data_IF_116898778882
#
_entry.id   IF_116898778882
#
_cell.length_a   1.000
_cell.length_b   1.000
_cell.length_c   1.000
_cell.angle_alpha   90.00
_cell.angle_beta   90.00
_cell.angle_gamma   90.00
#
_symmetry.space_group_name_H-M   'P 1'
#
loop_
_entity.id
_entity.type
_entity.pdbx_description
1 polymer ?
#
# COMPACT_ATOMS: atom_id res chain seq x y z
N UNK A 1 90.30 4.75 10.93
CA UNK A 1 89.58 3.72 10.65
C UNK A 1 87.78 3.45 11.19
N UNK A 2 86.95 3.90 10.35
CA UNK A 2 85.63 4.06 10.11
C UNK A 2 84.63 2.63 10.73
N UNK A 3 83.95 2.50 11.92
CA UNK A 3 83.27 1.44 12.19
C UNK A 3 81.79 2.30 12.16
N UNK A 4 81.05 1.38 11.37
CA UNK A 4 79.52 2.12 11.11
C UNK A 4 78.72 1.25 11.46
N UNK A 5 78.00 1.35 12.44
CA UNK A 5 77.21 0.98 12.98
C UNK A 5 75.74 1.26 12.51
N UNK A 6 74.84 1.00 11.69
CA UNK A 6 73.54 0.99 11.49
C UNK A 6 72.65 0.60 12.03
N UNK A 7 72.26 1.51 13.00
CA UNK A 7 70.61 0.96 13.59
C UNK A 7 69.80 1.40 12.55
N UNK A 8 69.36 -0.18 12.44
CA UNK A 8 67.97 -0.31 11.69
C UNK A 8 66.81 -0.13 12.88
N UNK A 9 66.24 1.07 12.52
CA UNK A 9 64.71 1.39 12.88
C UNK A 9 63.80 0.71 12.19
N UNK A 10 63.52 -0.45 12.94
CA UNK A 10 61.98 -0.89 12.43
C UNK A 10 60.68 -0.52 13.08
N UNK A 11 60.28 0.44 12.01
CA UNK A 11 58.82 1.36 12.02
C UNK A 11 57.86 0.07 12.37
N UNK A 12 57.62 -0.26 13.24
CA UNK A 12 56.08 -1.30 13.42
C UNK A 12 54.76 -0.25 12.96
N UNK A 13 54.45 -1.18 11.37
CA UNK A 13 53.15 -0.10 11.24
C UNK A 13 52.21 -1.69 11.53
N UNK A 14 51.37 -0.90 12.84
CA UNK A 14 50.12 -1.19 13.70
C UNK A 14 49.12 -1.05 11.99
N UNK A 15 48.61 -2.43 11.27
CA UNK A 15 47.18 -2.22 10.68
C UNK A 15 46.36 -2.01 11.61
N UNK A 16 45.79 -1.02 11.61
CA UNK A 16 44.19 -1.28 12.14
C UNK A 16 43.35 -1.92 11.33
N UNK A 17 42.88 -3.26 11.55
CA UNK A 17 41.74 -4.07 11.03
C UNK A 17 40.89 -3.14 11.46
N UNK A 18 39.84 -2.58 10.97
CA UNK A 18 38.65 -2.02 10.71
C UNK A 18 37.75 -3.38 10.47
N UNK A 19 37.11 -3.87 12.00
CA UNK A 19 35.90 -4.85 11.99
C UNK A 19 35.11 -4.05 11.06
N UNK A 20 34.61 -4.49 10.09
CA UNK A 20 33.19 -3.84 9.47
C UNK A 20 32.44 -5.10 9.81
N UNK A 21 31.61 -4.55 11.17
CA UNK A 21 30.39 -5.23 11.48
C UNK A 21 29.42 -5.34 10.63
N UNK A 22 28.76 -6.84 10.42
CA UNK A 22 27.95 -6.86 9.58
C UNK A 22 26.59 -5.60 9.69
N UNK A 23 26.01 -4.81 9.06
CA UNK A 23 24.76 -3.94 9.66
C UNK A 23 24.12 -5.59 9.58
N UNK A 24 23.47 -5.94 10.50
CA UNK A 24 21.97 -6.77 10.45
C UNK A 24 21.16 -5.85 10.38
N UNK A 25 20.47 -5.21 8.74
CA UNK A 25 19.61 -5.16 9.08
C UNK A 25 18.61 -5.47 9.47
N UNK A 26 17.87 -5.36 10.60
CA UNK A 26 16.71 -5.72 11.00
C UNK A 26 15.72 -5.95 10.42
N UNK A 27 15.55 -6.95 9.65
CA UNK A 27 14.39 -7.27 8.91
C UNK A 27 12.97 -7.75 9.72
N UNK A 28 12.40 -6.35 10.01
CA UNK A 28 11.09 -6.32 10.77
C UNK A 28 10.41 -7.14 10.15
N UNK A 29 10.07 -8.06 10.88
CA UNK A 29 8.80 -8.76 10.49
C UNK A 29 7.50 -8.20 10.82
N UNK A 30 6.83 -8.70 9.04
CA UNK A 30 5.94 -7.48 9.09
C UNK A 30 4.72 -8.66 10.55
N UNK A 31 3.83 -7.50 10.93
CA UNK A 31 3.21 -7.94 12.22
C UNK A 31 1.67 -7.89 11.33
N UNK A 32 0.77 -8.23 11.98
CA UNK A 32 -0.85 -8.48 11.58
C UNK A 32 -0.98 -7.05 11.60
N UNK A 33 -0.28 -5.85 12.84
CA UNK A 33 -1.27 -4.82 12.93
C UNK A 33 -0.57 -3.85 11.88
N UNK A 34 0.43 -4.32 11.38
CA UNK A 34 1.26 -3.17 10.49
C UNK A 34 0.28 -3.32 8.90
N UNK A 35 -0.07 -4.37 8.63
CA UNK A 35 -1.38 -5.00 7.39
C UNK A 35 -3.07 -4.49 8.11
N UNK A 36 -3.71 -4.39 9.22
CA UNK A 36 -4.62 -4.17 9.37
C UNK A 36 -5.09 -3.03 10.39
N UNK A 37 -4.00 -2.48 11.01
CA UNK A 37 -4.20 -1.27 11.95
C UNK A 37 -3.38 -0.13 11.35
N UNK A 38 -2.85 -0.22 10.15
CA UNK A 38 -1.98 1.57 9.91
C UNK A 38 -3.23 2.37 9.85
N UNK A 39 -2.63 3.30 10.74
CA UNK A 39 -3.44 4.28 10.79
C UNK A 39 -4.18 5.06 9.80
N UNK A 40 -2.84 5.22 8.68
CA UNK A 40 -2.78 6.33 7.50
C UNK A 40 -4.01 5.22 6.50
N UNK A 41 -4.31 4.32 6.19
CA UNK A 41 -5.10 3.57 5.75
C UNK A 41 -6.43 4.03 5.86
N UNK A 42 -7.10 4.07 4.14
CA UNK A 42 -8.46 4.29 4.19
C UNK A 42 -8.98 2.74 4.76
N UNK A 43 -10.37 3.20 5.50
CA UNK A 43 -11.23 2.06 5.91
C UNK A 43 -12.82 2.16 5.60
N UNK A 44 -13.09 1.84 5.00
CA UNK A 44 -14.50 1.56 4.27
C UNK A 44 -15.16 0.62 4.82
N UNK A 45 -16.79 0.11 4.79
CA UNK A 45 -17.90 -0.53 5.71
C UNK A 45 -17.58 -0.23 7.01
N UNK A 46 -18.02 -1.23 7.76
CA UNK A 46 -17.85 -0.79 9.55
C UNK A 46 -16.12 -0.83 10.01
N UNK A 47 -15.97 0.28 10.50
CA UNK A 47 -14.64 0.38 11.15
C UNK A 47 -14.67 -0.47 12.40
N UNK A 48 -15.67 -0.99 12.60
CA UNK A 48 -15.49 -2.04 14.01
C UNK A 48 -16.30 -3.03 13.60
N UNK A 49 -16.01 -3.31 12.56
CA UNK A 49 -16.26 -4.81 11.71
C UNK A 49 -16.08 -6.20 12.40
N UNK A 50 -16.45 -6.61 13.11
CA UNK A 50 -15.58 -8.05 13.77
C UNK A 50 -14.85 -8.96 12.38
N UNK A 51 -14.84 -8.95 10.99
CA UNK A 51 -13.80 -9.50 10.29
C UNK A 51 -13.27 -8.19 9.40
N UNK A 52 -11.93 -8.30 8.96
CA UNK A 52 -11.26 -7.41 8.28
C UNK A 52 -10.69 -7.78 7.34
N UNK A 53 -11.09 -7.33 6.09
CA UNK A 53 -10.92 -8.14 4.64
C UNK A 53 -9.59 -6.20 4.31
N UNK A 54 -8.72 -7.13 3.66
CA UNK A 54 -7.76 -6.18 3.26
C UNK A 54 -8.12 -6.54 1.38
N UNK A 55 -7.79 -5.13 0.93
CA UNK A 55 -7.94 -5.17 -0.93
C UNK A 55 -6.19 -4.12 -1.41
N UNK A 56 -5.70 -5.13 -1.49
CA UNK A 56 -4.53 -4.37 -2.58
C UNK A 56 -4.82 -4.05 -3.87
N UNK A 57 -4.74 -3.02 -4.39
CA UNK A 57 -5.81 -2.46 -5.69
C UNK A 57 -4.79 -1.67 -6.36
N UNK A 58 -5.17 -1.36 -7.96
CA UNK A 58 -4.76 -0.68 -8.48
C UNK A 58 -5.78 0.15 -9.26
N UNK A 59 -5.70 1.46 -9.42
CA UNK A 59 -7.20 2.38 -10.75
C UNK A 59 -6.67 2.01 -11.85
N UNK A 60 -5.42 1.50 -12.37
CA UNK A 60 -5.44 1.21 -13.64
C UNK A 60 -6.04 -0.24 -14.15
N UNK A 61 -5.92 -1.46 -13.28
CA UNK A 61 -6.06 -2.79 -13.10
C UNK A 61 -7.56 -2.99 -13.62
N UNK A 62 -7.59 -3.69 -14.47
CA UNK A 62 -9.29 -4.31 -14.95
C UNK A 62 -10.11 -5.03 -14.31
N UNK A 63 -9.23 -5.82 -13.63
CA UNK A 63 -9.41 -6.61 -12.89
C UNK A 63 -10.39 -6.40 -11.36
N UNK A 64 -9.48 -5.10 -10.48
CA UNK A 64 -9.55 -4.36 -9.19
C UNK A 64 -11.05 -3.66 -10.08
N UNK A 65 -11.08 -3.20 -10.56
CA UNK A 65 -12.44 -1.90 -11.54
C UNK A 65 -13.51 -3.39 -11.89
N UNK A 66 -13.43 -4.55 -12.21
CA UNK A 66 -14.37 -4.88 -12.45
C UNK A 66 -14.99 -5.85 -11.33
N UNK A 67 -14.13 -6.06 -10.13
CA UNK A 67 -14.50 -6.52 -8.55
C UNK A 67 -15.26 -5.75 -7.85
N UNK A 68 -14.57 -4.35 -8.12
CA UNK A 68 -14.95 -3.36 -6.80
C UNK A 68 -16.23 -2.89 -6.51
N UNK A 69 -17.93 -3.68 -7.43
CA UNK A 69 -19.17 -3.23 -7.23
C UNK A 69 -19.08 -4.23 -6.50
N UNK A 70 -18.72 -5.72 -6.57
CA UNK A 70 -18.82 -6.60 -5.97
C UNK A 70 -18.44 -6.89 -4.65
N UNK A 71 -17.05 -6.70 -4.15
CA UNK A 71 -16.27 -6.26 -3.05
C UNK A 71 -17.34 -5.44 -1.96
N UNK A 72 -17.83 -4.37 -2.88
CA UNK A 72 -18.41 -3.21 -2.03
C UNK A 72 -19.98 -3.99 -1.91
N UNK A 73 -20.53 -4.64 -2.51
CA UNK A 73 -21.83 -5.05 -2.12
C UNK A 73 -21.99 -6.08 -1.11
N UNK A 74 -20.77 -7.17 -1.25
CA UNK A 74 -20.53 -8.00 -0.23
C UNK A 74 -20.46 -7.37 1.16
N UNK A 75 -19.51 -6.65 1.07
CA UNK A 75 -19.08 -5.66 2.27
C UNK A 75 -20.62 -4.56 2.80
N UNK A 76 -21.35 -4.47 1.99
CA UNK A 76 -22.13 -3.71 2.31
C UNK A 76 -23.69 -4.72 2.91
N UNK A 77 -23.66 -5.61 2.35
CA UNK A 77 -24.54 -6.75 2.39
C UNK A 77 -24.92 -7.70 4.21
N UNK A 78 -23.18 -7.88 4.39
CA UNK A 78 -22.70 -8.22 5.85
C UNK A 78 -22.97 -7.52 7.10
N UNK A 79 -22.62 -6.34 6.92
CA UNK A 79 -22.77 -5.16 7.54
C UNK A 79 -21.64 -4.71 8.82
N UNK A 80 -21.00 -5.91 8.82
CA UNK A 80 -20.21 -6.17 10.22
C UNK A 80 -18.77 -6.38 9.58
N UNK A 81 -18.40 -5.67 8.45
CA UNK A 81 -16.95 -6.12 7.68
C UNK A 81 -16.00 -4.45 8.01
N UNK A 82 -15.05 -4.58 8.43
CA UNK A 82 -14.19 -3.65 8.30
C UNK A 82 -13.21 -3.78 7.02
N UNK A 83 -13.27 -3.38 5.97
CA UNK A 83 -12.80 -3.16 4.37
C UNK A 83 -11.56 -2.23 4.39
N UNK A 84 -10.28 -2.60 4.29
CA UNK A 84 -9.03 -1.66 4.32
C UNK A 84 -8.52 -1.92 2.92
N UNK A 85 -8.55 -0.14 2.73
CA UNK A 85 -8.27 -0.28 1.13
C UNK A 85 -6.64 0.13 0.86
N UNK A 86 -6.15 -1.09 0.80
CA UNK A 86 -4.28 -0.90 0.24
C UNK A 86 -3.74 -0.25 -1.48
N UNK A 87 -3.87 0.98 -1.67
CA UNK A 87 -3.40 1.23 -2.95
C UNK A 87 -1.76 0.78 -3.03
N UNK A 88 -2.04 0.12 -4.06
CA UNK A 88 -0.88 -0.41 -4.23
C UNK A 88 -0.49 -0.35 -6.20
N UNK A 89 -0.01 0.94 -6.73
CA UNK A 89 -0.23 1.35 -7.89
C UNK A 89 1.26 1.02 -8.77
N UNK A 90 0.93 -0.27 -9.50
CA UNK A 90 2.16 -0.79 -10.23
C UNK A 90 1.63 -0.90 -11.93
N UNK A 91 0.85 -0.27 -12.25
CA UNK A 91 0.52 -0.16 -14.04
C UNK A 91 1.42 1.63 -14.12
N UNK A 92 2.72 1.87 -13.53
CA UNK A 92 3.01 2.75 -13.64
C UNK A 92 2.41 4.49 -13.73
N UNK A 93 3.11 5.83 -13.93
CA UNK A 93 3.07 7.05 -13.28
C UNK A 93 1.61 7.23 -13.19
N UNK A 94 0.47 6.78 -14.10
CA UNK A 94 -1.12 7.24 -14.31
C UNK A 94 -1.45 6.61 -12.87
N UNK A 95 -0.91 5.26 -12.38
CA UNK A 95 -1.42 4.45 -11.13
C UNK A 95 -1.22 5.50 -10.13
N UNK A 96 0.35 5.79 -10.10
CA UNK A 96 0.53 6.65 -8.94
C UNK A 96 0.50 7.91 -8.61
N UNK A 97 -0.05 8.70 -9.82
CA UNK A 97 -1.01 9.72 -9.96
C UNK A 97 -2.39 9.38 -9.28
N UNK A 98 -3.34 8.36 -9.40
CA UNK A 98 -4.39 8.24 -9.05
C UNK A 98 -4.34 7.95 -7.94
N UNK A 99 -3.70 6.89 -7.38
CA UNK A 99 -3.19 6.37 -5.72
C UNK A 99 -3.42 8.30 -4.71
N UNK A 100 -2.71 8.88 -5.24
CA UNK A 100 -1.93 10.11 -4.82
C UNK A 100 -3.57 10.90 -4.72
N UNK A 101 -3.76 11.52 -6.14
CA UNK A 101 -5.23 12.04 -6.02
C UNK A 101 -6.15 11.51 -5.01
N UNK A 102 -6.40 10.21 -4.69
CA UNK A 102 -7.25 9.80 -4.00
C UNK A 102 -7.06 9.21 -2.30
N UNK A 103 -5.82 9.49 -2.07
CA UNK A 103 -5.34 9.71 -1.07
C UNK A 103 -5.15 11.02 -0.77
N UNK A 104 -5.00 11.45 -1.33
CA UNK A 104 -5.10 13.43 -0.87
C UNK A 104 -6.74 13.53 -0.55
N UNK A 105 -7.67 12.76 -1.50
CA UNK A 105 -9.43 13.09 -1.09
C UNK A 105 -9.66 12.59 -0.17
N UNK A 106 -8.81 11.11 0.46
CA UNK A 106 -9.10 10.91 1.93
C UNK A 106 -8.63 11.87 2.95
N UNK A 107 -7.77 12.82 3.18
CA UNK A 107 -7.31 13.86 4.16
C UNK A 107 -8.11 15.05 4.06
N UNK A 108 -9.39 14.96 2.99
CA UNK A 108 -10.43 15.63 3.10
C UNK A 108 -12.05 15.47 3.01
N UNK A 109 -11.92 14.01 3.41
CA UNK A 109 -13.06 13.08 4.05
C UNK A 109 -14.04 12.70 2.80
N UNK A 110 -13.28 12.26 1.43
CA UNK A 110 -14.30 12.75 0.29
C UNK A 110 -13.58 11.34 -0.77
N UNK A 111 -12.83 9.91 -0.02
CA UNK A 111 -11.88 8.97 -0.53
C UNK A 111 -12.93 8.05 -1.36
N UNK A 112 -13.92 7.85 -0.50
CA UNK A 112 -14.81 6.54 -1.28
C UNK A 112 -15.44 7.29 -2.17
N UNK A 113 -15.28 8.61 -2.40
CA UNK A 113 -16.11 9.02 -3.56
C UNK A 113 -15.79 9.07 -4.80
N UNK A 114 -14.08 9.43 -4.47
CA UNK A 114 -13.14 9.91 -5.35
C UNK A 114 -12.52 8.42 -5.86
N UNK A 115 -12.72 7.33 -5.17
CA UNK A 115 -12.38 5.77 -5.67
C UNK A 115 -13.23 5.40 -6.52
N UNK A 116 -14.61 5.54 -6.07
CA UNK A 116 -15.34 4.76 -6.91
C UNK A 116 -15.59 5.23 -8.30
N UNK A 117 -15.59 6.61 -8.52
CA UNK A 117 -15.71 7.34 -9.57
C UNK A 117 -14.00 7.06 -10.59
N UNK A 118 -12.97 6.78 -9.94
CA UNK A 118 -11.94 5.88 -10.90
C UNK A 118 -12.50 4.37 -10.98
N UNK A 119 -12.95 3.98 -10.36
CA UNK A 119 -12.89 2.61 -10.32
C UNK A 119 -14.18 2.16 -11.28
N UNK A 120 -15.24 2.92 -11.25
CA UNK A 120 -15.94 3.12 -12.32
C UNK A 120 -16.05 3.09 -13.95
N UNK A 121 -14.84 3.99 -14.18
CA UNK A 121 -14.48 3.84 -15.52
C UNK A 121 -13.55 2.69 -16.01
N UNK A 122 -13.85 1.96 -17.21
CA UNK A 122 -13.53 0.86 -17.94
C UNK A 122 -11.98 0.80 -18.26
N UNK A 123 -12.16 2.26 -18.84
CA UNK A 123 -10.72 2.52 -20.03
C UNK A 123 -9.20 2.79 -19.11
N UNK A 124 -8.42 2.49 -19.63
CA UNK A 124 -7.08 3.02 -18.69
C UNK A 124 -6.81 4.36 -18.50
N UNK A 125 -6.73 5.02 -17.52
CA UNK A 125 -6.86 6.43 -17.04
C UNK A 125 -5.59 7.18 -17.30
N UNK A 126 -5.49 8.30 -17.83
CA UNK A 126 -4.18 9.16 -18.04
C UNK A 126 -4.02 10.15 -16.62
N UNK A 127 -3.49 10.75 -16.35
CA UNK A 127 -3.40 12.11 -15.36
C UNK A 127 -4.80 12.90 -15.70
N UNK A 128 -4.80 13.11 -16.73
CA UNK A 128 -5.75 13.77 -17.03
C UNK A 128 -7.25 13.38 -17.11
N UNK A 129 -7.24 12.32 -17.46
CA UNK A 129 -8.64 11.58 -16.88
C UNK A 129 -8.67 11.45 -15.57
N UNK A 130 -7.83 11.25 -14.64
CA UNK A 130 -8.27 11.14 -13.59
C UNK A 130 -8.70 12.88 -13.13
N UNK A 131 -8.27 13.71 -13.60
CA UNK A 131 -8.52 15.29 -12.86
C UNK A 131 -9.86 15.46 -13.04
N UNK A 132 -10.05 14.94 -14.84
CA UNK A 132 -11.36 15.61 -15.69
C UNK A 132 -12.94 14.17 -14.71
N UNK A 133 -12.56 13.16 -14.53
CA UNK A 133 -13.27 12.42 -14.01
C UNK A 133 -13.27 12.47 -12.56
N UNK A 134 -12.78 13.18 -11.44
CA UNK A 134 -13.03 14.14 -10.24
C UNK A 134 -13.62 15.25 -10.18
N UNK A 135 -13.07 15.90 -10.95
CA UNK A 135 -13.61 17.26 -11.13
C UNK A 135 -15.31 17.06 -11.85
N UNK A 136 -15.55 16.65 -12.74
CA UNK A 136 -17.27 16.01 -13.19
C UNK A 136 -17.83 15.32 -12.45
N UNK A 137 -17.03 14.81 -11.28
CA UNK A 137 -17.84 14.09 -9.96
C UNK A 137 -18.51 15.07 -8.94
N UNK A 138 -18.20 16.60 -9.33
CA UNK A 138 -18.02 17.70 -8.29
C UNK A 138 -16.89 17.43 -6.98
N UNK A 139 -15.96 17.15 -7.73
CA UNK A 139 -14.81 17.07 -6.43
C UNK A 139 -14.06 18.22 -6.76
N UNK A 140 -13.42 18.90 -5.49
CA UNK A 140 -12.71 20.26 -5.57
C UNK A 140 -10.61 19.79 -5.76
N UNK A 141 -10.35 19.94 -7.18
CA UNK A 141 -9.43 19.03 -7.44
C UNK A 141 -8.18 20.25 -6.78
N UNK A 142 -8.43 21.65 -6.44
CA UNK A 142 -7.80 22.29 -5.69
C UNK A 142 -7.33 22.14 -4.60
N UNK A 143 -8.44 21.16 -3.33
CA UNK A 143 -8.20 21.20 -2.22
C UNK A 143 -7.69 19.89 -2.36
N UNK A 144 -7.95 19.05 -3.20
CA UNK A 144 -6.86 17.59 -3.43
C UNK A 144 -5.79 17.54 -3.38
N UNK A 145 -5.54 19.07 -4.83
CA UNK A 145 -3.78 19.20 -5.14
C UNK A 145 -3.34 19.55 -3.37
N UNK A 146 -4.10 20.06 -2.98
CA UNK A 146 -2.84 20.62 -1.51
C UNK A 146 -3.34 20.15 -0.11
N UNK A 147 -3.84 19.20 -0.73
CA UNK A 147 -3.96 18.06 0.31
C UNK A 147 -2.77 17.41 0.15
N UNK A 148 -2.81 16.88 -0.98
CA UNK A 148 -1.49 15.99 -1.37
C UNK A 148 0.12 16.50 -0.74
N UNK A 149 -0.33 17.38 -1.80
CA UNK A 149 1.23 18.75 -0.70
C UNK A 149 1.26 18.89 0.07
N UNK A 150 0.21 19.06 1.15
CA UNK A 150 0.64 18.81 2.12
C UNK A 150 0.85 17.52 3.41
N UNK A 151 -0.08 16.60 2.80
CA UNK A 151 0.61 15.18 3.11
C UNK A 151 1.80 14.18 2.66
N UNK A 152 2.41 14.91 1.49
CA UNK A 152 3.16 14.10 0.38
C UNK A 152 4.04 13.18 1.15
N UNK A 153 4.50 13.21 2.18
CA UNK A 153 5.38 12.35 2.82
C UNK A 153 4.71 11.35 3.29
N UNK A 154 3.65 11.52 4.30
CA UNK A 154 2.61 10.41 4.77
C UNK A 154 2.32 9.43 3.65
N UNK A 155 1.24 10.48 2.33
CA UNK A 155 1.43 9.61 1.09
C UNK A 155 2.26 8.36 0.64
N UNK A 156 3.07 9.07 0.68
CA UNK A 156 4.32 8.49 0.14
C UNK A 156 4.69 7.60 0.62
N UNK A 157 5.03 7.36 1.69
CA UNK A 157 5.35 6.41 3.00
C UNK A 157 3.84 4.97 3.35
N UNK A 158 2.87 5.68 2.97
CA UNK A 158 1.53 4.90 3.41
C UNK A 158 1.78 3.73 1.69
N UNK A 159 2.09 4.47 0.54
CA UNK A 159 2.47 3.74 -0.55
C UNK A 159 3.47 2.86 -1.01
N UNK A 160 4.24 2.94 0.15
CA UNK A 160 5.52 2.38 -0.05
C UNK A 160 5.18 1.31 1.30
N UNK A 161 4.84 1.90 2.17
CA UNK A 161 4.38 0.15 3.11
C UNK A 161 3.35 -0.76 2.43
N UNK A 162 2.35 -0.25 1.45
CA UNK A 162 1.70 -1.22 0.53
C UNK A 162 2.57 -1.93 0.30
N UNK A 163 3.22 -1.42 -0.71
CA UNK A 163 4.15 -2.29 -1.79
C UNK A 163 4.86 -2.99 -0.95
N UNK A 164 5.40 -2.77 0.19
CA UNK A 164 6.60 -3.79 0.60
C UNK A 164 5.63 -5.00 1.78
N UNK A 165 4.80 -4.49 1.73
CA UNK A 165 3.78 -5.46 2.22
C UNK A 165 2.93 -6.61 1.37
N UNK A 166 2.32 -5.89 0.30
CA UNK A 166 2.47 -7.25 -1.06
C UNK A 166 3.24 -7.91 -1.58
N UNK A 167 4.80 -7.00 -1.36
CA UNK A 167 5.92 -7.87 -1.62
C UNK A 167 5.95 -9.38 -0.57
N UNK A 168 5.65 -8.50 0.61
CA UNK A 168 6.04 -9.82 1.76
C UNK A 168 4.79 -10.83 2.04
N UNK A 169 3.80 -10.13 1.07
CA UNK A 169 2.71 -12.05 1.11
C UNK A 169 2.96 -12.94 -0.03
N UNK A 170 4.28 -12.27 -1.33
CA UNK A 170 4.14 -12.88 -2.54
C UNK A 170 3.36 -12.13 -3.24
N UNK A 171 2.53 -11.80 -3.44
CA UNK A 171 1.24 -11.07 -4.43
C UNK A 171 1.97 -10.53 -5.89
N UNK A 172 1.52 -11.66 -6.83
CA UNK A 172 2.05 -11.19 -7.94
C UNK A 172 1.19 -10.00 -8.92
N UNK A 173 0.11 -9.38 -8.31
CA UNK A 173 -0.76 -8.26 -8.78
C UNK A 173 -1.79 -8.07 -8.09
N UNK A 174 -2.65 -7.45 -8.71
CA UNK A 174 -3.87 -6.59 -8.55
C UNK A 174 -5.14 -7.39 -8.79
N UNK A 175 -6.25 -7.23 -8.22
CA UNK A 175 -6.59 -7.38 -6.90
C UNK A 175 -5.62 -8.07 -6.09
N UNK A 176 -5.15 -8.23 -4.96
CA UNK A 176 -4.67 -9.41 -4.25
C UNK A 176 -5.31 -9.25 -2.51
N UNK A 177 -5.45 -10.11 -1.62
CA UNK A 177 -6.53 -9.72 -0.41
C UNK A 177 -6.12 -10.39 0.27
N UNK A 178 -5.56 -10.12 1.68
CA UNK A 178 -6.05 -10.19 3.77
C UNK A 178 -7.30 -10.70 3.67
N UNK A 179 -7.40 -11.91 3.93
CA UNK A 179 -8.69 -11.90 5.16
C UNK A 179 -8.53 -12.67 6.45
N UNK A 180 -8.87 -12.54 7.59
CA UNK A 180 -8.16 -13.21 8.71
C UNK A 180 -6.91 -13.07 8.50
N UNK A 181 -6.14 -14.31 8.17
CA UNK A 181 -5.00 -15.28 8.78
C UNK A 181 -4.66 -15.62 7.37
N UNK A 182 -4.92 -15.44 5.54
CA UNK A 182 -4.84 -16.00 4.59
C UNK A 182 -4.95 -15.07 3.98
N UNK A 183 -3.97 -14.91 3.05
CA UNK A 183 -3.67 -14.22 1.52
C UNK A 183 -3.62 -14.80 0.55
N UNK A 184 -4.56 -14.44 -0.57
CA UNK A 184 -5.45 -14.59 -2.00
C UNK A 184 -5.24 -13.69 -2.76
N UNK A 185 -4.44 -14.52 -4.09
CA UNK A 185 -4.37 -14.04 -4.86
C UNK A 185 -4.84 -13.60 -5.85
N UNK A 186 -5.92 -12.57 -6.92
CA UNK A 186 -6.30 -12.49 -8.00
C UNK A 186 -8.03 -12.21 -7.25
N UNK A 187 -8.72 -12.20 -8.27
CA UNK A 187 -10.23 -11.49 -7.93
C UNK A 187 -10.75 -13.01 -7.33
N UNK A 188 -11.83 -12.25 -6.19
CA UNK A 188 -12.83 -13.64 -5.87
C UNK A 188 -14.17 -12.99 -5.76
N UNK A 189 -14.97 -13.85 -6.48
CA UNK A 189 -16.71 -13.63 -6.76
C UNK A 189 -16.87 -13.57 -5.10
N UNK A 190 -18.26 -13.19 -5.89
CA UNK A 190 -19.08 -12.74 -4.36
C UNK A 190 -19.04 -14.04 -3.41
N UNK A 191 -19.54 -14.88 -3.81
CA UNK A 191 -19.67 -16.18 -3.18
C UNK A 191 -18.43 -16.64 -2.42
N UNK A 192 -17.05 -16.90 -3.03
CA UNK A 192 -16.07 -16.93 -2.28
C UNK A 192 -15.57 -15.93 -1.36
N UNK A 193 -15.81 -14.39 -1.70
CA UNK A 193 -15.60 -13.32 -0.56
C UNK A 193 -16.19 -13.49 0.40
N UNK A 194 -17.90 -13.80 0.72
CA UNK A 194 -19.01 -14.52 1.51
C UNK A 194 -18.25 -15.71 2.36
N UNK A 195 -17.69 -16.43 1.31
CA UNK A 195 -17.68 -17.75 2.46
C UNK A 195 -16.08 -17.78 3.28
N UNK A 196 -15.05 -16.60 2.58
CA UNK A 196 -14.10 -16.49 3.29
C UNK A 196 -14.29 -15.27 4.50
N UNK A 197 -15.33 -14.72 4.08
CA UNK A 197 -15.57 -13.68 5.76
C UNK A 197 -15.93 -14.28 6.81
N UNK A 198 -17.23 -15.60 6.18
CA UNK A 198 -17.92 -16.54 7.19
C UNK A 198 -16.43 -17.43 7.78
N UNK A 199 -15.89 -17.91 7.40
CA UNK A 199 -14.80 -18.95 7.47
C UNK A 199 -13.55 -17.72 8.79
N UNK A 200 -13.54 -16.73 8.12
CA UNK A 200 -12.77 -16.22 8.92
C UNK A 200 -13.22 -15.32 10.48
N UNK A 201 -14.30 -15.05 10.27
CA UNK A 201 -15.30 -15.12 11.46
C UNK A 201 -15.49 -16.37 12.71
N UNK A 202 -15.00 -17.32 12.11
CA UNK A 202 -15.17 -18.65 12.82
C UNK A 202 -13.97 -19.15 13.86
N UNK A 203 -12.69 -18.29 13.38
CA UNK A 203 -11.41 -18.63 13.08
C UNK A 203 -10.70 -17.98 14.35
#
# INVERSE_FOLDING_TARGET
MIDRRRLLSVAASAAILAVVAPRTGSTQQLTRDDVFRDPDTPVLGNPNGDVTVVEFFDYQCPYCKKSHPDVKSVVAEDGNVRLIMKDWPVFGDASVFAAQAVLGANEIGVYEKAMDVLMATPASLSEEDVKRLLTSAGLDLGKIAAAVRQNDKKISNLLTRNYDQALAFNFAGTPSFVIGKTAYSGVLSKDQLRDLIKQARAA
#
